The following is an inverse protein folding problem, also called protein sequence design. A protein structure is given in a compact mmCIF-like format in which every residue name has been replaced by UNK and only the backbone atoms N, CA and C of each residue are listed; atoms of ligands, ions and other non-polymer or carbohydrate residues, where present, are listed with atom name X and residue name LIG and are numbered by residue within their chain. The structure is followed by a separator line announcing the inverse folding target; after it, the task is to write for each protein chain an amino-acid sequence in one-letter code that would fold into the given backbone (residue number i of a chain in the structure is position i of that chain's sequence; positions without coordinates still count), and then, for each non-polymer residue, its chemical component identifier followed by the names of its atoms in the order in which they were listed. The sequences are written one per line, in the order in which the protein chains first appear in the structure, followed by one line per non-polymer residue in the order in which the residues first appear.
data_IF_531307016534
#
_entry.id   IF_531307016534
#
_cell.length_a   1.000
_cell.length_b   1.000
_cell.length_c   1.000
_cell.angle_alpha   90.00
_cell.angle_beta   90.00
_cell.angle_gamma   90.00
#
_symmetry.space_group_name_H-M   'P 1'
#
loop_
_entity.id
_entity.type
_entity.pdbx_description
1 polymer ?
#
# COMPACT_ATOMS: atom_id res chain seq x y z
N UNK A 1 -48.46 -31.15 9.95
CA UNK A 1 -47.36 -31.05 10.81
C UNK A 1 -47.36 -29.44 10.95
N UNK A 2 -47.63 -29.09 11.87
CA UNK A 2 -48.06 -27.33 12.14
C UNK A 2 -46.21 -27.56 12.75
N UNK A 3 -46.35 -25.93 12.23
CA UNK A 3 -45.11 -25.00 11.83
C UNK A 3 -43.98 -24.99 13.62
N UNK A 4 -43.44 -25.62 13.46
CA UNK A 4 -42.61 -25.81 15.22
C UNK A 4 -42.12 -24.43 15.10
N UNK A 5 -42.83 -24.08 16.29
CA UNK A 5 -42.09 -22.47 16.43
C UNK A 5 -41.03 -22.36 17.89
N UNK A 6 -40.30 -21.73 18.29
CA UNK A 6 -39.24 -21.54 19.69
C UNK A 6 -38.69 -20.80 19.66
N UNK A 7 -37.78 -20.59 20.92
CA UNK A 7 -36.88 -19.61 21.16
C UNK A 7 -35.82 -20.69 21.91
N UNK A 8 -34.43 -19.98 21.55
CA UNK A 8 -33.18 -21.09 22.55
C UNK A 8 -32.63 -19.97 22.71
N UNK A 9 -31.76 -19.62 24.13
CA UNK A 9 -30.56 -18.77 24.50
C UNK A 9 -29.89 -20.19 24.48
N UNK A 10 -28.44 -19.82 24.28
CA UNK A 10 -27.58 -20.45 24.14
C UNK A 10 -26.24 -19.41 25.14
N UNK A 11 -25.75 -19.56 26.61
CA UNK A 11 -24.55 -19.17 26.67
C UNK A 11 -23.57 -19.92 26.57
N UNK A 12 -22.40 -19.82 25.81
CA UNK A 12 -20.96 -20.54 26.04
C UNK A 12 -20.39 -20.01 26.36
N UNK A 13 -19.29 -20.40 27.32
CA UNK A 13 -17.82 -19.62 27.85
C UNK A 13 -16.33 -20.57 27.78
N UNK A 14 -15.43 -19.85 27.79
CA UNK A 14 -14.17 -20.47 27.33
C UNK A 14 -13.87 -21.74 26.49
N UNK A 15 -15.06 -21.25 25.04
CA UNK A 15 -14.71 -21.75 24.04
C UNK A 15 -13.39 -21.60 23.31
N UNK A 16 -12.95 -22.34 23.32
CA UNK A 16 -11.61 -22.58 22.23
C UNK A 16 -11.72 -23.28 20.74
N UNK A 17 -11.36 -22.88 19.77
CA UNK A 17 -11.14 -23.40 18.06
C UNK A 17 -10.05 -23.61 17.77
N UNK A 18 -10.12 -24.77 17.20
CA UNK A 18 -8.37 -25.29 16.40
C UNK A 18 -8.52 -25.26 15.40
N UNK A 19 -7.41 -24.80 14.45
CA UNK A 19 -7.13 -25.43 13.25
C UNK A 19 -7.08 -27.08 12.88
N UNK A 20 -7.92 -27.90 12.09
CA UNK A 20 -7.68 -29.07 12.44
C UNK A 20 -6.64 -29.96 11.78
N UNK A 21 -6.04 -29.10 11.12
CA UNK A 21 -4.44 -29.60 10.49
C UNK A 21 -3.51 -29.25 11.26
N UNK A 22 -3.62 -28.38 12.63
CA UNK A 22 -2.47 -28.04 12.84
C UNK A 22 -2.20 -27.94 14.60
N UNK A 23 -3.51 -28.55 15.06
CA UNK A 23 -3.81 -28.12 16.47
C UNK A 23 -3.47 -27.07 16.87
N UNK A 24 -3.13 -25.98 16.44
CA UNK A 24 -2.86 -24.55 16.81
C UNK A 24 -4.51 -23.73 17.29
N UNK A 25 -4.61 -23.15 18.39
CA UNK A 25 -5.38 -22.36 18.63
C UNK A 25 -6.09 -21.61 17.32
N UNK A 26 -6.91 -21.37 17.19
CA UNK A 26 -7.31 -20.07 16.43
C UNK A 26 -7.97 -18.99 17.31
N UNK A 27 -8.55 -19.09 18.21
CA UNK A 27 -9.00 -18.61 19.23
C UNK A 27 -9.14 -19.32 20.31
N UNK A 28 -8.98 -18.66 22.06
CA UNK A 28 -8.85 -19.39 23.23
C UNK A 28 -9.72 -18.31 23.73
N UNK A 29 -10.73 -18.76 25.25
CA UNK A 29 -11.29 -18.48 25.99
C UNK A 29 -12.57 -16.91 25.33
N UNK A 30 -13.46 -17.75 24.31
CA UNK A 30 -14.18 -17.04 23.52
C UNK A 30 -15.31 -16.75 24.41
N UNK A 31 -16.05 -16.08 24.79
CA UNK A 31 -17.81 -16.40 25.40
C UNK A 31 -18.61 -16.05 24.13
N UNK A 32 -19.92 -16.15 24.19
CA UNK A 32 -20.80 -16.18 22.98
C UNK A 32 -22.35 -16.25 24.00
N UNK A 33 -23.05 -15.01 23.54
CA UNK A 33 -24.03 -14.94 24.33
C UNK A 33 -25.03 -15.20 23.17
N UNK A 34 -26.11 -15.82 23.25
CA UNK A 34 -26.80 -16.14 21.90
C UNK A 34 -28.17 -16.38 22.07
N UNK A 35 -29.39 -15.61 21.40
CA UNK A 35 -30.59 -15.25 21.40
C UNK A 35 -31.11 -15.88 19.82
N UNK A 36 -31.68 -17.21 19.92
CA UNK A 36 -32.60 -17.38 18.41
C UNK A 36 -33.91 -17.95 18.84
N UNK A 37 -34.76 -17.50 17.69
CA UNK A 37 -35.86 -17.94 17.04
C UNK A 37 -35.94 -18.74 15.80
N UNK A 38 -37.20 -19.68 16.23
CA UNK A 38 -36.78 -20.60 14.72
C UNK A 38 -38.61 -20.49 14.50
N UNK A 39 -38.87 -20.50 13.45
CA UNK A 39 -40.35 -20.88 13.02
C UNK A 39 -40.17 -21.70 11.97
N UNK A 40 -41.03 -22.58 11.67
CA UNK A 40 -39.95 -23.70 10.77
C UNK A 40 -39.60 -23.96 10.03
N UNK A 41 -38.97 -23.46 9.41
CA UNK A 41 -37.80 -23.94 8.47
C UNK A 41 -37.01 -22.49 8.29
N UNK A 42 -37.04 -21.25 9.03
CA UNK A 42 -36.63 -20.45 9.28
C UNK A 42 -36.04 -20.01 10.48
N UNK A 43 -35.02 -19.19 11.00
CA UNK A 43 -34.05 -18.96 11.81
C UNK A 43 -33.44 -17.53 12.13
N UNK A 44 -33.94 -16.58 12.98
CA UNK A 44 -33.51 -15.49 13.23
C UNK A 44 -32.36 -15.77 14.75
N UNK A 45 -31.22 -15.35 14.77
CA UNK A 45 -30.27 -15.07 15.65
C UNK A 45 -29.71 -13.49 15.92
N UNK A 46 -28.91 -13.32 17.37
CA UNK A 46 -28.69 -12.15 17.98
C UNK A 46 -27.79 -12.75 18.89
N UNK A 47 -26.38 -12.46 18.50
CA UNK A 47 -24.92 -12.87 19.57
C UNK A 47 -24.40 -12.15 19.62
N UNK A 48 -23.81 -11.77 21.24
CA UNK A 48 -22.73 -11.39 21.71
C UNK A 48 -21.65 -12.19 21.78
N UNK A 49 -20.41 -11.80 21.02
CA UNK A 49 -18.92 -12.69 21.10
C UNK A 49 -18.53 -12.09 21.80
N UNK A 50 -17.37 -12.45 22.56
CA UNK A 50 -16.04 -11.81 23.59
C UNK A 50 -15.32 -12.58 23.47
N UNK A 51 -14.17 -12.08 22.90
CA UNK A 51 -12.71 -12.63 22.95
C UNK A 51 -11.42 -11.44 23.70
N UNK A 52 -10.89 -11.73 24.25
CA UNK A 52 -9.97 -10.71 25.38
C UNK A 52 -11.00 -9.41 25.79
N UNK A 53 -10.20 -8.41 25.41
CA UNK A 53 -11.07 -7.41 25.09
C UNK A 53 -11.92 -6.81 23.77
N UNK A 54 -12.01 -7.70 23.33
CA UNK A 54 -12.67 -7.54 21.79
C UNK A 54 -14.45 -7.96 21.92
N UNK A 55 -15.46 -7.13 21.50
CA UNK A 55 -16.53 -7.55 21.98
C UNK A 55 -17.17 -7.31 20.48
N UNK A 56 -18.08 -8.49 19.72
CA UNK A 56 -18.59 -8.31 18.77
C UNK A 56 -20.03 -8.58 18.89
N UNK A 57 -20.81 -8.10 18.08
CA UNK A 57 -22.46 -7.76 17.62
C UNK A 57 -22.26 -8.54 16.71
N UNK A 58 -23.47 -10.15 16.81
CA UNK A 58 -23.25 -10.86 15.48
C UNK A 58 -25.39 -10.86 15.43
N UNK A 59 -26.09 -10.64 14.37
CA UNK A 59 -27.26 -11.13 13.93
C UNK A 59 -26.97 -11.29 12.62
N UNK A 60 -28.13 -12.29 12.38
CA UNK A 60 -28.64 -12.86 11.12
C UNK A 60 -29.86 -13.25 10.87
N UNK A 61 -30.60 -13.44 9.39
CA UNK A 61 -31.32 -14.54 9.75
C UNK A 61 -31.29 -15.30 8.55
N UNK A 62 -31.27 -16.75 8.86
CA UNK A 62 -31.01 -17.96 7.93
C UNK A 62 -32.40 -18.52 7.45
N UNK A 63 -32.79 -18.79 6.11
CA UNK A 63 -33.94 -18.81 5.48
C UNK A 63 -34.18 -20.26 5.42
N UNK A 64 -34.97 -21.44 5.36
CA UNK A 64 -35.17 -23.06 4.91
C UNK A 64 -33.78 -23.51 5.11
N UNK A 65 -33.21 -23.77 6.23
CA UNK A 65 -31.82 -24.07 7.01
C UNK A 65 -31.64 -25.23 6.66
N UNK A 66 -33.29 -26.57 6.52
CA UNK A 66 -32.60 -27.62 6.39
C UNK A 66 -32.67 -27.89 4.58
N UNK A 67 -32.74 -26.95 3.96
CA UNK A 67 -33.16 -27.33 2.24
C UNK A 67 -31.90 -26.70 1.61
N UNK A 68 -31.62 -27.69 0.36
CA UNK A 68 -30.52 -27.40 -0.60
C UNK A 68 -30.27 -25.51 -1.02
N UNK A 69 -31.68 -24.73 -1.09
CA UNK A 69 -31.77 -23.50 -1.18
C UNK A 69 -31.73 -22.25 -0.03
N UNK A 70 -31.01 -22.82 1.01
CA UNK A 70 -30.96 -21.89 2.30
C UNK A 70 -30.19 -20.62 1.78
N UNK A 71 -30.10 -19.71 2.33
CA UNK A 71 -29.96 -18.49 2.39
C UNK A 71 -29.27 -17.91 3.67
N UNK A 72 -28.68 -16.74 4.34
CA UNK A 72 -27.90 -16.57 4.99
C UNK A 72 -27.84 -15.07 4.85
N UNK A 73 -28.78 -14.23 5.88
CA UNK A 73 -28.29 -12.63 6.12
C UNK A 73 -27.57 -13.07 6.92
N UNK A 74 -26.21 -11.96 7.63
CA UNK A 74 -25.51 -11.54 8.90
C UNK A 74 -25.31 -10.70 8.94
N UNK A 75 -25.19 -9.89 9.86
CA UNK A 75 -24.81 -8.28 10.10
C UNK A 75 -23.75 -8.59 11.73
N UNK A 76 -22.69 -8.61 11.49
CA UNK A 76 -21.44 -8.24 12.26
C UNK A 76 -21.08 -6.89 12.38
N UNK A 77 -20.95 -6.76 13.69
CA UNK A 77 -20.58 -4.96 13.95
C UNK A 77 -19.25 -5.53 15.35
N UNK A 78 -18.43 -5.08 15.00
CA UNK A 78 -17.38 -4.81 15.42
C UNK A 78 -16.80 -3.56 16.00
N UNK A 79 -17.42 -2.76 17.54
CA UNK A 79 -17.52 -1.45 17.90
C UNK A 79 -15.75 -1.03 17.86
N UNK A 80 -15.26 0.63 18.49
CA UNK A 80 -14.30 0.79 18.39
C UNK A 80 -13.32 0.11 19.45
N UNK A 81 -11.97 -0.38 18.75
CA UNK A 81 -11.08 -1.39 19.66
C UNK A 81 -9.53 -0.89 19.05
N UNK A 82 -9.00 -0.83 20.39
CA UNK A 82 -7.47 -1.06 19.78
C UNK A 82 -6.82 -2.09 18.91
N UNK A 83 -6.52 -1.67 17.87
CA UNK A 83 -5.55 -2.90 17.09
C UNK A 83 -5.05 -3.84 17.94
N UNK A 84 -4.15 -3.42 18.91
CA UNK A 84 -3.29 -4.52 20.05
C UNK A 84 -4.54 -5.51 20.44
N UNK A 85 -5.44 -4.86 20.93
CA UNK A 85 -6.43 -6.13 21.56
C UNK A 85 -6.74 -6.92 20.97
N UNK A 86 -6.92 -6.66 19.02
CA UNK A 86 -7.00 -7.41 17.95
C UNK A 86 -5.73 -8.31 17.90
N UNK A 87 -4.71 -7.96 18.11
CA UNK A 87 -3.74 -9.00 17.75
C UNK A 87 -3.30 -9.90 19.26
N UNK A 88 -3.47 -9.43 20.23
CA UNK A 88 -3.47 -9.93 21.47
C UNK A 88 -4.55 -11.21 21.89
N UNK A 89 -6.17 -11.05 20.92
CA UNK A 89 -7.05 -11.80 20.83
C UNK A 89 -6.64 -13.05 20.14
N UNK A 90 -6.23 -12.84 19.17
CA UNK A 90 -5.62 -13.49 17.96
C UNK A 90 -4.45 -14.08 17.59
N UNK A 91 -3.19 -13.63 18.95
CA UNK A 91 -2.07 -14.48 18.65
C UNK A 91 -1.40 -15.49 18.22
N UNK A 92 -2.55 -16.42 18.11
CA UNK A 92 -1.89 -18.05 17.81
C UNK A 92 -1.74 -17.94 16.18
N UNK A 93 -2.93 -17.41 15.59
CA UNK A 93 -2.87 -16.54 14.10
C UNK A 93 -2.74 -16.17 13.11
N UNK A 94 -1.82 -14.76 13.95
CA UNK A 94 -2.03 -13.40 13.61
C UNK A 94 -0.75 -13.88 12.63
N UNK A 95 -0.45 -13.44 11.58
CA UNK A 95 0.87 -13.86 10.79
C UNK A 95 2.12 -13.51 11.71
N UNK A 96 3.36 -14.31 11.44
CA UNK A 96 4.20 -14.31 12.13
C UNK A 96 4.90 -13.05 12.12
N UNK A 97 5.18 -12.75 11.09
CA UNK A 97 5.61 -11.17 10.16
C UNK A 97 5.12 -10.18 10.66
N UNK A 98 4.04 -10.22 11.38
CA UNK A 98 3.04 -9.33 11.82
C UNK A 98 3.24 -9.15 13.53
N UNK A 99 3.32 -10.24 13.97
CA UNK A 99 3.69 -10.16 15.54
C UNK A 99 4.35 -9.57 16.17
N UNK A 100 5.30 -9.16 15.48
CA UNK A 100 6.59 -8.06 16.36
C UNK A 100 6.22 -7.19 15.34
N UNK A 101 5.82 -6.66 14.64
CA UNK A 101 5.23 -5.26 14.31
C UNK A 101 4.31 -4.52 15.00
N UNK A 102 5.33 -3.18 15.26
CA UNK A 102 4.34 -2.22 16.14
C UNK A 102 3.06 -2.28 15.38
N UNK A 103 1.79 -2.21 16.11
CA UNK A 103 -0.09 -1.99 15.53
C UNK A 103 -0.39 -1.39 16.49
N UNK A 104 -0.74 0.16 16.57
CA UNK A 104 -1.18 1.22 17.08
C UNK A 104 -2.53 1.35 16.24
N UNK A 105 -3.34 2.56 17.33
CA UNK A 105 -4.55 3.01 16.82
C UNK A 105 -5.83 2.05 17.05
N UNK A 106 -6.46 2.41 16.40
CA UNK A 106 -8.06 2.04 16.29
C UNK A 106 -8.87 1.50 15.38
N UNK A 107 -9.61 0.49 15.26
CA UNK A 107 -10.67 -0.37 14.31
C UNK A 107 -11.75 -0.56 14.90
N UNK A 108 -12.55 -0.30 14.28
CA UNK A 108 -14.00 -0.93 14.05
C UNK A 108 -14.48 -1.06 12.58
N UNK A 109 -15.36 -2.12 12.86
CA UNK A 109 -16.16 -2.75 11.33
C UNK A 109 -17.66 -2.88 11.51
N UNK A 110 -18.01 -2.61 10.14
CA UNK A 110 -19.72 -3.19 10.00
C UNK A 110 -20.05 -3.68 8.70
N UNK A 111 -19.91 -5.47 9.00
CA UNK A 111 -20.02 -6.14 8.05
C UNK A 111 -21.34 -7.13 7.37
N UNK A 112 -21.66 -6.44 6.02
CA UNK A 112 -23.01 -7.08 5.87
C UNK A 112 -22.36 -8.74 4.57
N UNK A 113 -22.89 -10.16 5.29
CA UNK A 113 -22.84 -11.26 4.61
C UNK A 113 -24.03 -11.75 4.20
N UNK A 114 -24.03 -11.98 2.60
CA UNK A 114 -25.65 -12.22 2.24
C UNK A 114 -24.75 -13.60 1.50
N UNK A 115 -25.31 -14.92 1.76
CA UNK A 115 -25.18 -16.52 1.41
C UNK A 115 -26.42 -16.70 0.80
N UNK A 116 -26.52 -17.23 -0.60
CA UNK A 116 -27.50 -18.01 -1.36
C UNK A 116 -26.76 -18.90 -2.53
N UNK A 117 -28.18 -19.08 -3.29
CA UNK A 117 -27.80 -20.30 -3.91
C UNK A 117 -26.66 -19.49 -5.40
N UNK A 118 -27.06 -17.95 -4.87
CA UNK A 118 -25.86 -17.11 -6.25
C UNK A 118 -25.11 -16.86 -5.94
N UNK A 119 -24.38 -17.30 -4.62
CA UNK A 119 -22.80 -17.42 -3.78
C UNK A 119 -23.03 -16.15 -2.49
N UNK A 120 -21.70 -16.11 -2.30
CA UNK A 120 -21.32 -15.18 -1.43
C UNK A 120 -21.11 -13.96 -1.58
N UNK A 121 -22.29 -12.92 -0.92
CA UNK A 121 -21.41 -11.47 -0.81
C UNK A 121 -21.17 -10.94 0.51
N UNK A 122 -20.52 -10.02 0.45
CA UNK A 122 -19.80 -9.33 1.58
C UNK A 122 -20.06 -7.88 1.22
N UNK A 123 -20.51 -7.11 2.05
CA UNK A 123 -20.37 -5.85 2.40
C UNK A 123 -20.18 -5.20 3.22
N UNK A 124 -19.21 -3.98 3.46
CA UNK A 124 -19.23 -3.50 4.53
C UNK A 124 -17.87 -2.74 4.59
N UNK A 125 -17.89 -1.65 6.05
CA UNK A 125 -16.45 -0.95 6.44
C UNK A 125 -15.94 -1.18 7.00
N UNK A 126 -14.28 -0.83 7.00
CA UNK A 126 -13.79 -1.15 7.88
C UNK A 126 -12.83 0.92 8.40
N UNK A 127 -13.40 1.07 9.65
CA UNK A 127 -13.28 2.56 9.76
C UNK A 127 -11.84 2.28 10.85
N UNK A 128 -10.58 3.16 10.28
CA UNK A 128 -9.62 3.21 11.40
C UNK A 128 -9.34 4.75 11.67
N UNK A 129 -8.89 4.98 13.22
CA UNK A 129 -8.49 6.10 13.28
C UNK A 129 -7.16 5.71 14.36
N UNK A 130 -5.99 6.46 13.74
CA UNK A 130 -5.05 7.06 13.63
C UNK A 130 -3.76 5.53 14.09
N UNK A 131 -4.38 4.97 12.87
CA UNK A 131 -3.87 3.06 12.82
C UNK A 131 -2.85 3.99 12.60
N UNK A 132 -1.63 3.08 13.55
CA UNK A 132 0.29 3.28 12.55
C UNK A 132 0.47 1.46 12.98
N UNK A 133 1.36 1.29 11.62
CA UNK A 133 1.90 0.33 11.39
C UNK A 133 3.18 0.55 11.13
N UNK A 134 4.08 0.14 12.28
CA UNK A 134 5.61 -0.09 12.29
C UNK A 134 6.44 -1.42 11.89
N UNK A 135 7.35 -1.39 11.10
CA UNK A 135 8.49 -2.85 11.38
C UNK A 135 8.85 -2.92 12.74
N UNK A 136 9.46 -4.37 13.11
CA UNK A 136 9.72 -4.65 14.11
C UNK A 136 10.98 -4.25 14.35
N UNK A 137 12.24 -3.80 13.60
CA UNK A 137 12.95 -3.04 13.77
C UNK A 137 13.18 -1.18 13.45
N UNK A 138 11.83 -1.19 13.30
CA UNK A 138 11.41 0.42 12.75
C UNK A 138 12.15 0.77 11.35
N UNK A 139 12.25 -0.41 10.45
CA UNK A 139 12.64 0.16 9.42
C UNK A 139 11.85 0.27 8.05
N UNK A 140 10.69 0.30 8.07
CA UNK A 140 9.61 1.24 7.96
C UNK A 140 8.07 1.34 8.81
N UNK A 141 7.55 2.45 8.50
CA UNK A 141 6.63 3.02 9.43
C UNK A 141 5.36 3.83 8.90
N UNK A 142 3.89 3.28 8.97
CA UNK A 142 2.90 4.13 8.03
C UNK A 142 1.81 4.57 9.14
N UNK A 143 1.50 5.75 9.13
CA UNK A 143 0.43 6.32 9.75
C UNK A 143 0.99 7.97 9.81
N UNK A 144 0.05 8.40 10.62
CA UNK A 144 -1.26 8.00 11.57
C UNK A 144 -2.48 7.70 10.30
N UNK A 145 -3.07 6.15 9.70
CA UNK A 145 -4.04 6.03 8.76
C UNK A 145 -5.33 6.40 9.47
N UNK A 146 -5.99 7.10 8.90
CA UNK A 146 -7.54 7.83 9.43
C UNK A 146 -8.56 7.59 8.13
N UNK A 147 -9.18 7.14 8.48
CA UNK A 147 -10.63 6.75 6.90
C UNK A 147 -11.45 5.59 6.96
N UNK A 148 -11.85 5.63 5.99
CA UNK A 148 -12.93 4.19 5.85
C UNK A 148 -12.52 3.75 4.71
N UNK A 149 -12.27 2.27 4.82
CA UNK A 149 -11.52 0.80 3.79
C UNK A 149 -13.19 0.38 3.94
N UNK A 150 -13.64 0.67 2.51
CA UNK A 150 -15.06 0.08 1.84
C UNK A 150 -14.53 -1.34 1.80
N UNK A 151 -15.32 -2.27 2.35
CA UNK A 151 -15.27 -3.88 1.87
C UNK A 151 -16.32 -4.11 0.53
N UNK A 152 -16.26 -4.66 -0.48
CA UNK A 152 -17.22 -5.21 -1.32
C UNK A 152 -16.50 -6.62 -1.87
N UNK A 153 -17.71 -7.60 -1.49
CA UNK A 153 -16.80 -8.73 -2.56
C UNK A 153 -18.26 -9.56 -3.34
N UNK A 154 -18.42 -10.29 -3.92
CA UNK A 154 -19.39 -10.32 -4.93
C UNK A 154 -18.29 -11.69 -5.68
N UNK A 155 -19.13 -12.98 -5.88
CA UNK A 155 -18.48 -13.79 -7.37
C UNK A 155 -19.10 -13.04 -8.50
N UNK A 156 -18.23 -13.05 -9.12
CA UNK A 156 -17.65 -12.19 -10.29
C UNK A 156 -18.94 -12.49 -11.53
N UNK A 157 -19.46 -11.59 -11.99
CA UNK A 157 -20.42 -11.81 -13.10
C UNK A 157 -19.53 -12.00 -14.23
N UNK A 158 -20.05 -12.95 -15.41
CA UNK A 158 -19.49 -13.05 -16.70
C UNK A 158 -19.61 -11.48 -17.28
N UNK A 159 -18.56 -11.02 -17.58
CA UNK A 159 -18.26 -9.57 -18.02
C UNK A 159 -17.98 -8.45 -17.54
N UNK A 160 -17.48 -8.64 -15.66
CA UNK A 160 -16.88 -7.58 -15.25
C UNK A 160 -16.38 -6.83 -15.96
N UNK A 161 -16.57 -5.12 -16.04
CA UNK A 161 -15.40 -4.26 -17.03
C UNK A 161 -14.15 -4.43 -16.59
N UNK A 162 -13.21 -4.44 -16.84
CA UNK A 162 -12.02 -4.33 -16.57
C UNK A 162 -11.81 -2.96 -16.26
N UNK A 163 -11.63 -2.31 -14.81
CA UNK A 163 -10.82 -1.20 -14.43
C UNK A 163 -10.08 -0.53 -15.29
N UNK A 164 -9.76 0.65 -16.00
CA UNK A 164 -8.64 1.04 -16.94
C UNK A 164 -7.81 1.81 -16.05
N UNK A 165 -6.33 1.96 -15.86
CA UNK A 165 -6.21 2.80 -15.44
C UNK A 165 -5.74 4.12 -16.43
N UNK A 166 -4.99 5.17 -16.30
CA UNK A 166 -4.43 6.01 -17.31
C UNK A 166 -3.24 5.27 -17.84
N UNK A 167 -2.63 5.44 -18.84
CA UNK A 167 -1.35 5.21 -19.29
C UNK A 167 -0.54 6.12 -18.49
N UNK A 168 0.71 5.53 -18.10
CA UNK A 168 1.97 6.48 -17.54
C UNK A 168 2.76 6.23 -17.94
N UNK A 169 2.76 7.22 -19.08
CA UNK A 169 4.14 7.42 -20.16
C UNK A 169 4.70 8.61 -20.45
N UNK A 170 6.07 9.00 -20.85
CA UNK A 170 6.48 10.17 -20.24
C UNK A 170 6.15 11.12 -21.49
N UNK A 171 5.26 10.73 -22.44
CA UNK A 171 4.27 11.66 -23.59
C UNK A 171 3.11 11.90 -22.89
N UNK A 172 2.65 11.72 -21.67
CA UNK A 172 1.61 12.01 -21.44
C UNK A 172 1.31 12.44 -19.99
N UNK A 173 2.82 13.31 -19.64
CA UNK A 173 3.29 13.76 -17.88
C UNK A 173 2.65 15.12 -17.97
N UNK A 174 2.26 15.61 -19.12
CA UNK A 174 1.82 17.02 -18.58
C UNK A 174 -0.09 16.61 -18.59
N UNK A 175 -0.93 16.01 -19.22
CA UNK A 175 -1.37 15.47 -19.36
C UNK A 175 -2.04 14.89 -17.92
N UNK A 176 -1.58 13.95 -17.58
CA UNK A 176 -1.54 13.06 -16.17
C UNK A 176 -1.40 14.19 -15.02
N UNK A 177 -0.56 15.52 -14.82
CA UNK A 177 -0.41 16.25 -14.36
C UNK A 177 -1.45 17.20 -14.34
N UNK A 178 -1.89 17.69 -15.54
CA UNK A 178 -3.62 18.68 -15.71
C UNK A 178 -4.44 17.56 -14.84
N UNK A 179 -4.94 16.08 -14.83
CA UNK A 179 -5.35 15.45 -14.28
C UNK A 179 -5.42 15.19 -13.05
N UNK A 180 -4.44 14.85 -12.81
CA UNK A 180 -4.31 14.83 -11.14
C UNK A 180 -3.73 15.81 -10.12
N UNK A 181 -3.93 17.21 -10.89
CA UNK A 181 -4.31 18.63 -10.01
C UNK A 181 -5.87 19.09 -9.69
N UNK A 182 -6.54 18.87 -10.20
CA UNK A 182 -7.98 18.53 -10.27
C UNK A 182 -8.43 18.07 -9.22
N UNK A 183 -9.61 19.31 -8.80
CA UNK A 183 -9.83 18.62 -7.16
C UNK A 183 -11.30 17.45 -7.12
N UNK A 184 -11.68 17.48 -8.49
CA UNK A 184 -12.90 16.63 -8.63
C UNK A 184 -12.83 15.06 -8.61
N UNK A 185 -13.94 14.71 -7.84
CA UNK A 185 -13.80 13.32 -7.35
C UNK A 185 -15.31 12.80 -7.17
N UNK A 186 -15.69 11.80 -8.19
CA UNK A 186 -16.54 10.84 -8.66
C UNK A 186 -17.05 10.50 -6.98
N UNK A 187 -18.73 9.76 -7.27
CA UNK A 187 -19.14 10.11 -6.40
C UNK A 187 -19.01 8.47 -5.68
N UNK A 188 -18.94 8.42 -4.52
CA UNK A 188 -18.67 6.47 -4.48
C UNK A 188 -17.42 6.28 -3.79
N UNK A 189 -16.43 6.93 -3.58
CA UNK A 189 -15.32 6.82 -3.51
C UNK A 189 -15.32 7.29 -1.53
N UNK A 190 -14.18 6.56 -1.09
CA UNK A 190 -13.82 6.87 0.47
C UNK A 190 -12.61 7.21 0.46
N UNK A 191 -12.66 8.42 1.17
CA UNK A 191 -11.36 9.06 1.77
C UNK A 191 -10.30 8.62 2.75
N UNK A 192 -9.01 8.14 2.69
CA UNK A 192 -8.20 7.52 3.51
C UNK A 192 -6.84 8.70 3.51
N UNK A 193 -6.40 9.26 5.10
CA UNK A 193 -5.67 10.21 4.91
C UNK A 193 -4.75 9.14 5.47
N UNK A 194 -2.98 9.20 5.09
CA UNK A 194 -2.32 8.51 6.14
C UNK A 194 -1.17 9.72 6.01
N UNK A 195 -0.55 9.76 7.92
CA UNK A 195 0.24 11.11 7.71
C UNK A 195 1.43 10.98 7.25
N UNK A 196 2.73 9.72 7.29
CA UNK A 196 3.37 9.51 6.64
C UNK A 196 3.76 8.41 6.13
N UNK A 197 4.17 7.95 5.21
CA UNK A 197 5.21 6.70 5.22
C UNK A 197 6.58 6.80 5.26
N UNK A 198 7.49 5.62 5.99
CA UNK A 198 9.13 5.91 6.39
C UNK A 198 9.26 4.38 6.19
N UNK A 199 10.39 4.87 5.43
CA UNK A 199 11.01 3.79 4.91
C UNK A 199 12.82 3.84 5.28
N UNK A 200 13.88 3.80 6.26
CA UNK A 200 15.05 4.33 7.01
C UNK A 200 14.43 5.59 7.01
N UNK A 201 14.30 6.72 6.19
CA UNK A 201 13.92 7.93 5.97
C UNK A 201 12.53 8.34 5.46
N UNK A 202 11.87 9.87 5.96
CA UNK A 202 10.65 9.62 5.60
C UNK A 202 10.43 10.16 4.07
N UNK A 203 9.59 9.26 3.62
CA UNK A 203 9.36 9.21 2.33
C UNK A 203 8.36 9.82 1.54
N UNK A 204 7.30 9.72 1.94
CA UNK A 204 6.16 10.54 1.80
C UNK A 204 5.17 11.20 3.04
N UNK A 205 4.86 11.69 3.01
CA UNK A 205 3.97 13.13 3.88
C UNK A 205 2.77 13.48 3.05
N UNK A 206 1.71 13.87 3.95
CA UNK A 206 -0.07 14.20 3.79
C UNK A 206 -0.54 12.85 2.67
N UNK A 207 -0.74 12.31 3.02
CA UNK A 207 -0.70 10.77 1.76
C UNK A 207 -2.34 11.12 1.83
N UNK A 208 -3.22 11.18 0.26
CA UNK A 208 -4.41 11.08 0.46
C UNK A 208 -4.64 10.17 -0.53
N UNK A 209 -5.81 8.82 -0.19
CA UNK A 209 -6.35 8.05 -0.80
C UNK A 209 -7.88 7.96 -1.27
N UNK A 210 -8.09 7.48 -2.35
CA UNK A 210 -9.68 7.32 -2.58
C UNK A 210 -9.97 5.81 -3.20
N UNK A 211 -10.31 5.67 -2.66
CA UNK A 211 -10.65 4.13 -2.81
C UNK A 211 -12.50 4.06 -3.00
N UNK A 212 -12.39 3.13 -4.28
CA UNK A 212 -13.97 2.11 -4.03
C UNK A 212 -13.71 1.05 -4.57
N UNK A 213 -14.56 0.15 -4.24
CA UNK A 213 -14.87 -1.75 -4.21
C UNK A 213 -15.51 -1.60 -5.35
N UNK A 214 -15.52 -2.17 -6.61
CA UNK A 214 -16.53 -2.71 -7.39
C UNK A 214 -16.17 -4.50 -7.87
N UNK A 215 -17.30 -5.04 -7.44
CA UNK A 215 -17.01 -6.47 -6.95
C UNK A 215 -16.27 -7.35 -6.20
N UNK A 216 -14.83 -7.12 -7.04
CA UNK A 216 -14.22 -8.46 -6.62
C UNK A 216 -12.57 -7.60 -6.62
N UNK A 217 -13.06 -6.13 -7.39
CA UNK A 217 -11.96 -5.09 -7.37
C UNK A 217 -12.03 -4.12 -7.08
N UNK A 218 -10.62 -3.34 -6.07
CA UNK A 218 -10.23 -2.30 -5.17
C UNK A 218 -9.86 -1.38 -6.50
N UNK A 219 -10.80 -0.20 -6.55
CA UNK A 219 -10.53 0.79 -7.71
C UNK A 219 -9.48 1.53 -6.93
N UNK A 220 -8.44 2.15 -6.33
CA UNK A 220 -7.83 3.52 -6.32
C UNK A 220 -7.30 4.23 -7.04
N UNK A 221 -8.87 5.17 -7.44
CA UNK A 221 -8.59 6.02 -8.46
C UNK A 221 -7.55 7.19 -8.83
N UNK A 222 -7.93 7.76 -7.19
CA UNK A 222 -6.35 8.77 -6.97
C UNK A 222 -6.01 8.52 -5.33
N UNK A 223 -3.98 8.47 -5.48
CA UNK A 223 -3.49 9.31 -4.58
C UNK A 223 -2.56 9.67 -4.32
N UNK A 224 -2.43 10.62 -3.83
CA UNK A 224 -1.56 11.87 -3.73
C UNK A 224 -1.01 12.30 -2.47
N UNK A 225 0.23 12.79 -2.44
CA UNK A 225 1.21 12.91 -1.06
C UNK A 225 2.19 13.76 -1.74
N UNK A 226 2.98 14.31 -0.67
CA UNK A 226 4.01 15.22 -0.78
C UNK A 226 5.15 14.57 -0.55
N UNK A 227 6.44 14.48 -1.75
CA UNK A 227 8.24 13.72 -1.87
C UNK A 227 9.03 14.89 -1.63
N UNK A 228 9.46 14.56 -0.84
CA UNK A 228 10.75 16.16 -0.97
C UNK A 228 10.77 17.18 -1.59
N UNK A 229 10.16 18.03 -1.52
CA UNK A 229 9.58 19.06 -1.73
C UNK A 229 8.70 19.11 -2.84
N UNK A 230 8.62 17.97 -3.74
CA UNK A 230 7.51 17.88 -4.75
C UNK A 230 6.73 17.04 -4.08
N UNK A 231 5.95 16.23 -5.52
CA UNK A 231 4.75 16.08 -5.04
C UNK A 231 4.46 14.62 -5.84
N UNK A 232 4.04 13.75 -5.59
CA UNK A 232 3.75 12.41 -5.65
C UNK A 232 2.10 12.21 -6.86
N UNK A 233 1.18 11.83 -7.37
CA UNK A 233 0.38 10.98 -7.46
C UNK A 233 0.37 10.21 -8.31
N UNK A 234 -0.93 9.14 -8.27
CA UNK A 234 -1.18 8.25 -9.22
C UNK A 234 -2.11 7.47 -8.76
N UNK A 235 -2.64 6.56 -9.56
CA UNK A 235 -4.07 5.22 -9.38
C UNK A 235 -3.76 3.74 -9.22
N UNK A 236 -4.08 2.92 -8.36
CA UNK A 236 -4.12 1.50 -8.67
C UNK A 236 -5.17 1.18 -8.71
N UNK A 237 -4.88 -0.47 -9.39
CA UNK A 237 -6.32 -1.37 -9.08
C UNK A 237 -5.72 -2.39 -8.95
N UNK A 238 -6.59 -3.15 -8.28
CA UNK A 238 -6.55 -4.52 -7.50
C UNK A 238 -7.46 -5.55 -7.42
N UNK A 239 -7.37 -6.71 -8.70
CA UNK A 239 -8.15 -7.55 -8.66
C UNK A 239 -7.91 -8.89 -7.71
N UNK A 240 -8.60 -9.38 -7.05
CA UNK A 240 -8.83 -10.32 -5.97
C UNK A 240 -9.64 -11.35 -6.26
N UNK A 241 -10.27 -11.59 -8.47
CA UNK A 241 -11.18 -12.66 -8.34
C UNK A 241 -10.17 -14.01 -8.57
N UNK A 242 -9.08 -13.40 -8.90
CA UNK A 242 -8.32 -14.73 -9.24
C UNK A 242 -6.57 -14.59 -8.68
N UNK A 243 -6.61 -15.04 -7.79
CA UNK A 243 -5.61 -14.06 -6.41
C UNK A 243 -5.42 -12.61 -6.26
N UNK A 244 -4.31 -12.22 -6.12
CA UNK A 244 -4.32 -10.87 -6.12
C UNK A 244 -3.13 -10.40 -7.90
N UNK A 245 -4.04 -9.60 -8.30
CA UNK A 245 -3.43 -9.15 -9.47
C UNK A 245 -3.42 -7.82 -9.26
N UNK A 246 -3.02 -7.08 -9.25
CA UNK A 246 -2.17 -5.81 -9.40
C UNK A 246 -1.75 -4.83 -10.31
N UNK A 247 -2.00 -3.50 -10.36
CA UNK A 247 -1.45 -2.86 -11.45
C UNK A 247 -1.72 -1.06 -10.70
N UNK A 248 -0.91 -0.69 -10.87
CA UNK A 248 -0.16 1.10 -10.08
C UNK A 248 0.21 1.32 -11.80
N UNK A 249 0.22 3.22 -11.45
CA UNK A 249 1.17 4.29 -11.99
C UNK A 249 0.89 5.22 -11.26
N UNK A 250 2.33 6.14 -11.17
CA UNK A 250 2.83 7.05 -10.36
C UNK A 250 3.28 8.01 -11.01
N UNK A 251 3.02 9.41 -10.48
CA UNK A 251 3.57 10.51 -11.32
C UNK A 251 4.45 11.21 -10.22
N UNK A 252 5.53 11.60 -10.85
CA UNK A 252 6.28 12.54 -9.36
C UNK A 252 6.65 13.84 -10.36
N UNK A 253 6.14 14.72 -9.52
CA UNK A 253 6.27 16.36 -10.06
C UNK A 253 7.20 16.78 -9.04
N UNK A 254 8.36 18.00 -9.63
CA UNK A 254 8.99 18.21 -8.99
C UNK A 254 9.66 17.87 -7.48
N UNK A 255 10.02 16.64 -7.54
CA UNK A 255 11.07 16.47 -6.34
C UNK A 255 12.33 17.44 -6.48
N UNK A 256 12.49 17.82 -5.32
CA UNK A 256 13.77 18.67 -5.10
C UNK A 256 14.70 17.62 -4.82
N UNK A 257 16.35 17.65 -5.46
CA UNK A 257 17.13 16.54 -5.50
C UNK A 257 17.77 17.14 -4.01
N UNK A 258 18.04 18.60 -3.64
CA UNK A 258 18.63 19.40 -2.58
C UNK A 258 18.36 18.71 -1.46
N UNK A 259 16.16 19.12 -1.60
CA UNK A 259 15.78 18.00 -0.25
C UNK A 259 16.17 16.79 -0.28
N UNK A 260 16.26 16.34 -1.14
CA UNK A 260 16.39 14.35 -0.69
C UNK A 260 17.49 14.39 -0.31
N UNK A 261 18.96 15.38 -0.61
CA UNK A 261 20.08 14.74 -0.13
C UNK A 261 20.44 15.17 1.71
N UNK A 262 19.65 16.80 1.33
CA UNK A 262 19.51 16.68 3.01
C UNK A 262 19.22 15.94 3.53
N UNK A 263 17.72 15.27 3.71
CA UNK A 263 16.96 14.22 4.57
C UNK A 263 18.25 13.05 4.51
N UNK A 264 18.80 12.75 3.61
CA UNK A 264 19.68 11.63 3.68
C UNK A 264 20.76 12.03 3.94
N UNK A 265 21.69 11.78 5.33
CA UNK A 265 23.19 12.48 5.39
C UNK A 265 23.85 11.68 4.70
N UNK A 266 23.85 10.17 4.57
CA UNK A 266 25.19 9.72 3.05
C UNK A 266 25.11 10.36 2.18
N UNK A 267 24.25 11.09 1.54
CA UNK A 267 24.33 11.72 0.14
C UNK A 267 24.20 12.68 0.55
N UNK A 268 24.44 13.88 1.07
CA UNK A 268 24.25 15.11 1.95
C UNK A 268 24.92 16.03 0.42
N UNK A 269 24.33 16.34 -0.01
CA UNK A 269 24.89 17.70 -0.67
C UNK A 269 25.31 17.13 -2.13
N UNK A 270 25.30 15.62 -2.37
CA UNK A 270 25.48 14.81 -3.21
C UNK A 270 25.29 15.78 -5.02
N UNK A 271 23.98 15.72 -5.21
CA UNK A 271 23.72 16.55 -6.37
C UNK A 271 22.45 17.38 -6.11
N UNK A 272 21.79 18.49 -6.45
CA UNK A 272 20.55 19.07 -6.82
C UNK A 272 20.04 19.29 -8.47
N UNK A 273 18.56 19.86 -8.64
CA UNK A 273 17.95 20.02 -9.55
C UNK A 273 16.89 19.37 -9.05
N UNK A 274 15.67 19.30 -9.77
CA UNK A 274 14.49 19.19 -9.98
C UNK A 274 14.32 17.90 -10.70
N UNK A 275 13.67 16.83 -10.14
CA UNK A 275 13.17 15.69 -10.81
C UNK A 275 11.40 15.44 -11.07
N UNK A 276 11.12 15.08 -12.59
CA UNK A 276 9.90 14.63 -12.80
C UNK A 276 10.12 13.03 -13.30
N UNK A 277 8.93 12.83 -12.78
CA UNK A 277 8.77 11.35 -13.56
C UNK A 277 7.02 10.76 -13.45
N UNK A 278 7.79 9.37 -14.09
CA UNK A 278 6.92 8.76 -14.56
C UNK A 278 7.10 7.19 -14.10
N UNK A 279 5.84 6.16 -13.78
CA UNK A 279 6.28 4.75 -13.53
C UNK A 279 5.06 4.23 -13.68
N UNK A 280 5.12 2.72 -14.34
CA UNK A 280 3.63 1.99 -14.16
C UNK A 280 4.47 0.35 -13.81
N UNK A 281 3.52 -0.42 -13.05
CA UNK A 281 4.00 -1.59 -13.01
C UNK A 281 2.49 -2.40 -12.51
N UNK A 282 2.49 -3.62 -12.95
CA UNK A 282 1.43 -4.73 -12.72
C UNK A 282 2.18 -5.85 -12.17
N UNK A 283 1.70 -6.50 -11.08
CA UNK A 283 2.21 -7.68 -10.89
C UNK A 283 1.01 -8.79 -10.27
N UNK A 284 1.43 -10.17 -9.70
CA UNK A 284 1.11 -10.92 -9.16
C UNK A 284 1.29 -11.51 -8.00
N UNK A 285 0.41 -11.86 -6.78
CA UNK A 285 0.65 -12.48 -5.38
C UNK A 285 0.81 -11.18 -4.85
N UNK A 286 2.32 -11.85 -4.11
CA UNK A 286 2.57 -10.77 -2.80
C UNK A 286 4.84 -10.60 -2.62
N UNK A 287 5.09 -11.25 -3.65
CA UNK A 287 6.55 -11.21 -4.01
C UNK A 287 7.05 -10.09 -4.83
N UNK A 288 7.98 -8.98 -4.75
CA UNK A 288 8.73 -8.17 -5.14
C UNK A 288 9.08 -8.73 -6.73
N UNK A 289 9.56 -10.32 -6.80
CA UNK A 289 9.99 -11.21 -7.68
C UNK A 289 8.91 -11.11 -8.98
N UNK A 290 7.37 -10.89 -8.80
CA UNK A 290 6.65 -10.72 -9.61
C UNK A 290 5.87 -9.41 -10.36
N UNK A 291 6.66 -8.50 -9.81
CA UNK A 291 6.63 -7.02 -10.20
C UNK A 291 6.97 -7.37 -11.22
N UNK A 292 6.48 -6.63 -12.52
CA UNK A 292 6.93 -6.21 -13.52
C UNK A 292 6.46 -4.54 -14.02
N UNK A 293 7.50 -3.97 -14.33
CA UNK A 293 7.10 -2.43 -14.22
C UNK A 293 8.44 -1.34 -15.22
N UNK A 294 7.84 -0.16 -15.93
CA UNK A 294 8.75 0.50 -16.11
C UNK A 294 8.58 1.91 -15.40
N UNK A 295 9.97 2.91 -15.17
CA UNK A 295 9.95 3.53 -14.87
C UNK A 295 10.77 4.98 -15.69
N UNK A 296 10.53 6.39 -16.02
CA UNK A 296 11.01 7.29 -16.59
C UNK A 296 11.71 8.48 -15.80
N UNK A 297 12.48 9.05 -15.67
CA UNK A 297 12.83 9.87 -14.98
C UNK A 297 13.40 11.28 -15.13
N UNK A 298 13.66 12.16 -15.29
CA UNK A 298 14.33 13.37 -15.93
C UNK A 298 14.27 14.86 -14.86
N UNK A 299 15.49 15.26 -15.32
CA UNK A 299 15.92 15.95 -14.34
C UNK A 299 15.34 17.29 -14.90
N UNK A 300 15.39 18.84 -14.41
CA UNK A 300 15.87 20.13 -14.85
C UNK A 300 16.12 21.35 -13.87
N UNK A 301 16.44 22.01 -14.43
CA UNK A 301 16.75 23.33 -13.61
C UNK A 301 15.03 24.16 -13.10
N UNK A 302 15.09 24.67 -11.93
CA UNK A 302 14.39 25.94 -12.04
C UNK A 302 15.57 27.03 -11.04
N UNK A 303 14.59 28.55 -10.96
CA UNK A 303 15.24 29.64 -10.86
C UNK A 303 15.65 29.43 -9.41
N UNK A 304 14.92 28.93 -8.72
CA UNK A 304 14.97 28.28 -6.93
C UNK A 304 16.55 26.86 -7.13
N UNK A 305 16.06 26.43 -7.91
CA UNK A 305 17.02 25.03 -7.57
C UNK A 305 18.06 24.76 -9.36
N UNK A 306 19.28 25.15 -9.15
CA UNK A 306 20.10 24.49 -10.29
C UNK A 306 20.49 23.01 -10.77
N UNK A 307 20.59 22.65 -11.80
CA UNK A 307 21.57 21.20 -11.60
C UNK A 307 22.42 20.97 -11.56
N UNK A 308 22.94 20.28 -10.36
CA UNK A 308 24.51 20.04 -10.49
C UNK A 308 24.88 19.06 -9.40
N UNK A 309 25.76 18.36 -10.03
CA UNK A 309 26.67 17.62 -9.21
C UNK A 309 28.02 17.96 -8.39
N UNK A 310 28.17 17.66 -7.19
CA UNK A 310 29.25 17.78 -6.07
C UNK A 310 30.28 17.30 -6.63
N UNK A 311 31.44 18.05 -6.06
CA UNK A 311 32.51 17.31 -6.12
C UNK A 311 32.99 16.26 -5.44
N UNK A 312 32.32 15.53 -4.48
CA UNK A 312 32.45 14.74 -3.49
C UNK A 312 32.17 13.24 -3.95
N UNK A 313 30.68 13.96 -4.83
CA UNK A 313 29.90 12.95 -5.45
C UNK A 313 30.83 12.46 -6.77
N UNK A 314 31.16 13.40 -7.59
CA UNK A 314 32.53 13.08 -9.08
C UNK A 314 33.95 11.89 -8.36
N UNK A 315 34.23 12.81 -7.35
CA UNK A 315 35.14 11.63 -6.60
C UNK A 315 34.65 9.80 -6.67
N UNK A 316 33.72 9.83 -6.08
CA UNK A 316 32.89 8.46 -5.68
C UNK A 316 32.93 8.13 -6.21
N UNK A 317 32.20 9.06 -7.74
CA UNK A 317 31.65 7.60 -8.77
C UNK A 317 33.07 7.31 -9.73
N UNK A 318 33.96 8.09 -9.62
CA UNK A 318 35.05 8.73 -10.82
C UNK A 318 36.32 8.15 -10.73
N UNK A 319 36.32 7.05 -9.40
CA UNK A 319 37.36 6.81 -9.48
C UNK A 319 39.16 7.70 -9.16
N UNK A 320 40.05 6.55 -9.08
CA UNK A 320 41.67 7.43 -9.13
C UNK A 320 41.80 8.49 -10.12
N UNK A 321 41.04 7.81 -11.47
CA UNK A 321 41.38 8.45 -12.78
C UNK A 321 40.57 10.13 -13.03
N UNK A 322 39.44 10.65 -11.70
CA UNK A 322 38.94 11.71 -12.09
C UNK A 322 39.50 12.94 -10.89
N UNK A 323 40.29 12.60 -11.00
CA UNK A 323 41.43 13.88 -10.29
C UNK A 323 41.35 15.11 -10.94
N UNK A 324 41.34 15.65 -11.72
CA UNK A 324 40.72 16.79 -12.17
C UNK A 324 39.38 17.57 -12.09
N UNK A 325 38.60 17.03 -11.92
CA UNK A 325 37.39 17.34 -11.27
C UNK A 325 37.85 18.86 -10.11
N UNK A 326 37.83 20.31 -10.80
CA UNK A 326 38.02 21.27 -9.32
C UNK A 326 36.63 22.01 -9.80
N UNK A 327 35.73 21.50 -8.54
CA UNK A 327 34.55 22.24 -7.80
C UNK A 327 33.24 21.07 -8.25
N UNK A 328 31.71 21.93 -7.86
CA UNK A 328 30.86 21.51 -8.38
C UNK A 328 30.68 21.49 -10.32
N UNK A 329 30.09 20.74 -11.05
CA UNK A 329 29.37 20.74 -12.18
C UNK A 329 28.08 20.79 -12.01
N UNK A 330 27.69 21.88 -13.14
CA UNK A 330 26.71 21.77 -13.86
C UNK A 330 26.34 20.54 -14.66
N UNK A 331 25.18 20.52 -14.83
CA UNK A 331 24.32 19.05 -15.72
C UNK A 331 23.29 19.62 -16.70
N UNK A 332 23.38 19.34 -17.97
CA UNK A 332 22.20 20.11 -18.65
C UNK A 332 20.65 19.04 -18.77
N UNK A 333 21.60 17.70 -18.93
CA UNK A 333 20.44 16.30 -19.53
C UNK A 333 20.95 15.62 -18.19
N UNK A 334 20.07 14.95 -16.82
CA UNK A 334 20.31 13.76 -16.33
C UNK A 334 18.41 13.11 -16.59
N UNK A 335 19.12 11.38 -17.20
CA UNK A 335 18.38 10.98 -17.52
C UNK A 335 18.44 9.74 -16.86
N UNK A 336 16.94 9.00 -15.90
CA UNK A 336 16.94 7.67 -15.85
C UNK A 336 15.81 6.65 -16.13
N UNK A 337 16.26 5.83 -17.54
CA UNK A 337 14.93 5.06 -17.21
C UNK A 337 15.28 3.72 -17.24
N UNK A 338 14.49 2.64 -16.61
CA UNK A 338 14.51 1.77 -15.60
C UNK A 338 13.32 0.49 -15.77
N UNK A 339 13.51 -0.45 -16.13
CA UNK A 339 12.94 -1.58 -15.84
C UNK A 339 12.52 -2.24 -14.55
N UNK A 340 11.59 -2.87 -14.00
CA UNK A 340 11.08 -3.72 -12.77
C UNK A 340 10.95 -4.94 -13.58
N UNK A 341 11.68 -6.39 -13.21
CA UNK A 341 11.43 -7.17 -13.41
C UNK A 341 12.41 -8.33 -12.79
N UNK A 342 11.78 -9.20 -12.53
CA UNK A 342 11.85 -10.55 -11.19
C UNK A 342 12.79 -10.25 -9.97
N UNK A 343 12.32 -8.90 -9.28
CA UNK A 343 12.89 -8.60 -8.22
C UNK A 343 14.05 -7.78 -8.75
N UNK A 344 14.31 -6.82 -9.87
CA UNK A 344 15.96 -6.48 -9.97
C UNK A 344 15.20 -5.31 -10.96
N UNK A 345 15.56 -3.78 -10.49
CA UNK A 345 16.22 -2.65 -11.00
C UNK A 345 16.82 -2.55 -12.60
N UNK A 346 16.46 -2.75 -13.44
CA UNK A 346 17.51 -3.01 -14.90
C UNK A 346 17.64 -1.84 -15.58
N UNK A 347 18.74 -0.95 -15.70
CA UNK A 347 18.77 0.29 -15.73
C UNK A 347 18.60 0.58 -17.34
N UNK A 348 17.77 1.06 -18.16
CA UNK A 348 18.05 1.30 -19.67
C UNK A 348 19.12 2.02 -20.41
N UNK A 349 18.62 3.35 -19.78
CA UNK A 349 19.47 4.86 -19.64
C UNK A 349 19.47 5.41 -17.79
N UNK A 350 20.82 5.67 -17.75
CA UNK A 350 21.18 6.40 -16.86
C UNK A 350 22.34 7.07 -17.25
N UNK A 351 21.76 8.52 -18.00
CA UNK A 351 23.04 9.45 -18.07
C UNK A 351 22.37 10.89 -17.03
N UNK A 352 24.08 11.41 -17.03
CA UNK A 352 23.63 12.62 -16.47
C UNK A 352 25.33 13.22 -17.24
N UNK A 353 24.81 14.26 -18.40
CA UNK A 353 25.27 14.87 -19.28
C UNK A 353 25.85 16.39 -19.33
N UNK A 354 26.51 17.13 -19.41
CA UNK A 354 26.39 18.49 -19.88
C UNK A 354 27.57 18.65 -21.01
N UNK A 355 26.66 19.43 -21.78
CA UNK A 355 26.95 20.76 -22.83
C UNK A 355 27.48 22.00 -22.91
N UNK A 356 28.94 22.57 -22.75
CA UNK A 356 29.10 24.08 -22.73
C UNK A 356 28.73 24.76 -23.39
N UNK A 357 29.10 25.55 -23.69
CA UNK A 357 28.22 26.84 -24.29
C UNK A 357 28.67 26.90 -26.25
N UNK A 358 30.02 26.00 -25.76
CA UNK A 358 30.55 25.35 -27.63
C UNK A 358 30.11 24.38 -27.91
N UNK A 359 28.83 23.68 -27.15
CA UNK A 359 28.00 22.67 -27.93
C UNK A 359 28.95 21.19 -27.25
N UNK A 360 30.13 20.98 -26.70
CA UNK A 360 31.08 20.19 -26.37
C UNK A 360 30.82 19.82 -25.47
N UNK A 361 30.34 18.24 -25.27
CA UNK A 361 30.44 17.63 -23.51
C UNK A 361 31.69 17.31 -22.85
N UNK A 362 31.32 17.93 -22.06
CA UNK A 362 32.46 18.48 -20.60
C UNK A 362 32.11 17.73 -20.00
N UNK A 363 30.70 16.70 -19.35
CA UNK A 363 30.50 15.45 -18.20
C UNK A 363 29.72 14.67 -19.14
N UNK A 364 30.22 13.25 -19.34
CA UNK A 364 28.96 12.62 -19.36
C UNK A 364 29.54 11.16 -18.70
N UNK A 365 28.85 11.27 -17.93
CA UNK A 365 28.12 9.85 -17.06
C UNK A 365 27.07 9.00 -17.54
N UNK A 366 27.86 7.33 -18.24
CA UNK A 366 26.67 6.65 -18.93
C UNK A 366 26.81 5.37 -18.09
N UNK A 367 25.80 4.31 -17.80
CA UNK A 367 26.11 3.31 -17.02
C UNK A 367 25.70 2.51 -18.34
N UNK A 368 26.65 1.41 -18.58
CA UNK A 368 26.42 0.51 -19.37
C UNK A 368 24.57 -0.23 -19.52
N UNK A 369 24.10 -0.10 -20.90
CA UNK A 369 22.86 -1.08 -20.69
C UNK A 369 23.63 -2.47 -20.08
N UNK A 370 22.47 -3.49 -19.71
CA UNK A 370 22.93 -5.25 -19.59
C UNK A 370 23.31 -5.30 -18.54
N UNK A 371 24.46 -4.80 -17.98
CA UNK A 371 25.33 -5.34 -16.83
C UNK A 371 25.08 -4.49 -15.48
N UNK A 372 24.17 -3.57 -15.77
CA UNK A 372 23.87 -2.47 -14.65
C UNK A 372 22.23 -2.95 -14.03
N UNK A 373 21.86 -4.13 -13.24
CA UNK A 373 20.64 -4.34 -12.74
C UNK A 373 21.45 -4.35 -10.93
N UNK A 374 19.88 -3.63 -10.19
CA UNK A 374 20.58 -4.18 -8.60
C UNK A 374 19.18 -4.47 -8.40
N UNK A 375 19.61 -5.60 -6.99
CA UNK A 375 18.78 -6.52 -6.99
C UNK A 375 17.60 -5.18 -5.92
N UNK A 376 16.29 -5.53 -5.62
CA UNK A 376 15.65 -4.61 -4.65
C UNK A 376 15.47 -4.88 -3.63
N UNK A 377 15.75 -6.13 -3.10
CA UNK A 377 16.37 -6.56 -1.62
C UNK A 377 17.72 -5.84 -1.34
N UNK A 378 18.22 -5.86 -2.02
CA UNK A 378 19.97 -5.41 -1.69
C UNK A 378 19.68 -4.19 -1.52
N UNK A 379 19.04 -2.88 -2.60
CA UNK A 379 18.65 -1.67 -2.29
C UNK A 379 17.76 -1.17 -1.02
N UNK A 380 16.99 -1.50 -0.59
CA UNK A 380 15.94 -1.38 0.18
C UNK A 380 17.12 -1.70 1.25
N UNK A 381 17.56 -2.97 1.89
CA UNK A 381 18.64 -3.42 2.71
C UNK A 381 19.53 -1.93 2.91
N UNK A 382 20.33 -1.74 2.19
CA UNK A 382 21.00 -0.43 1.83
C UNK A 382 20.59 0.81 2.60
N UNK A 383 19.01 1.33 1.88
CA UNK A 383 18.32 2.66 2.77
C UNK A 383 18.42 2.38 3.91
N UNK A 384 18.02 0.95 4.57
CA UNK A 384 17.96 0.88 6.04
C UNK A 384 19.01 1.13 6.83
N UNK A 385 20.16 0.14 6.45
CA UNK A 385 21.36 0.46 6.83
C UNK A 385 22.21 2.05 6.63
N UNK A 386 21.62 2.58 5.76
CA UNK A 386 22.01 3.85 5.72
C UNK A 386 21.40 5.19 6.66
N UNK A 387 20.24 4.90 7.24
CA UNK A 387 19.36 5.70 7.55
C UNK A 387 19.95 5.42 9.52
N UNK A 388 19.99 4.20 9.36
CA UNK A 388 20.57 3.35 10.88
C UNK A 388 21.76 4.84 11.21
N UNK A 389 22.70 4.17 10.07
CA UNK A 389 24.23 5.10 10.77
C UNK A 389 23.60 6.84 10.65
N UNK A 390 22.73 6.90 10.47
CA UNK A 390 22.37 8.41 10.32
C UNK A 390 21.96 8.55 11.71
N UNK A 391 21.21 7.62 12.20
CA UNK A 391 20.75 7.93 13.78
C UNK A 391 21.73 7.91 15.03
N UNK A 392 22.66 6.92 14.76
CA UNK A 392 23.78 6.48 15.67
C UNK A 392 24.49 7.67 15.61
N UNK A 393 25.07 8.85 14.55
CA UNK A 393 25.57 9.53 14.13
C UNK A 393 25.20 11.25 14.85
N UNK A 394 23.71 11.20 14.65
CA UNK A 394 23.13 12.36 15.13
C UNK A 394 22.29 12.34 16.89
#
# INVERSE_FOLDING_TARGET
MDSLSGNAEVKARKISVFKRDSKRNILRNVSVDSKIQFAGDDLEFKADAIAGNISTRISGEMKKFKKEDRSMNIRAGLPEVKVTDIRDAFWDIFPDSLLYAGFYGYISSDVLIDYSKSGLKLNGNVTMRDFILEGENNEYSVGPVNGVIPIAYAKPENGQKLVTIPSFERSEFDTLSAYYSKATFEKGFSRITIGSFRYGFRLLKDIVVWVKPEGTVLNFERFSGTIFGGRVYGSAVVDMSNGFRYRAGVLLKGLSLTTLCEEIEPIKGYISGNIDGVAQFKGFGTGISQIIGKADFWTYSTDNEKTKISREFLRKIGGPSLKTYIGERRFDKGIMSLYVQNGFLIFKELEISNRNFFGLRDLSIKVMPFNNRIAIDHLMWTITEAAQRAKEKS
#
